data_IF_160034682009
#
_entry.id   IF_160034682009
#
_cell.length_a   1.000
_cell.length_b   1.000
_cell.length_c   1.000
_cell.angle_alpha   90.00
_cell.angle_beta   90.00
_cell.angle_gamma   90.00
#
_symmetry.space_group_name_H-M   'P 1'
#
loop_
_entity.id
_entity.type
_entity.pdbx_description
1 polymer ?
#
# COMPACT_ATOMS: atom_id res chain seq x y z
N UNK A 1 -45.50 -20.26 -7.18
CA UNK A 1 -45.38 -19.39 -8.78
C UNK A 1 -43.94 -18.94 -9.21
N UNK A 2 -42.99 -20.01 -9.29
CA UNK A 2 -42.12 -20.67 -11.02
C UNK A 2 -41.40 -19.50 -11.29
N UNK A 3 -40.15 -19.48 -11.02
CA UNK A 3 -39.42 -19.31 -12.26
C UNK A 3 -39.03 -18.20 -13.04
N UNK A 4 -37.51 -17.38 -12.97
CA UNK A 4 -35.99 -18.17 -13.24
C UNK A 4 -35.19 -17.92 -13.49
N UNK A 5 -34.60 -18.84 -13.36
CA UNK A 5 -32.38 -18.62 -13.89
C UNK A 5 -32.51 -18.24 -14.54
N UNK A 6 -31.59 -17.75 -15.41
CA UNK A 6 -30.74 -17.73 -16.37
C UNK A 6 -29.33 -17.76 -16.30
N UNK A 7 -28.41 -18.17 -16.59
CA UNK A 7 -26.94 -18.67 -16.63
C UNK A 7 -26.65 -18.27 -18.03
N UNK A 8 -25.70 -17.33 -18.32
CA UNK A 8 -25.46 -17.44 -19.49
C UNK A 8 -23.46 -17.90 -19.21
N UNK A 9 -23.07 -19.24 -19.62
CA UNK A 9 -22.16 -20.21 -20.00
C UNK A 9 -21.60 -19.46 -21.11
N UNK A 10 -20.17 -18.75 -21.62
CA UNK A 10 -19.97 -18.64 -22.67
C UNK A 10 -18.34 -19.53 -22.58
N UNK A 11 -17.94 -20.64 -22.53
CA UNK A 11 -17.16 -21.66 -23.12
C UNK A 11 -16.60 -21.01 -24.38
N UNK A 12 -15.16 -20.15 -24.21
CA UNK A 12 -14.32 -20.67 -25.34
C UNK A 12 -12.95 -20.83 -25.36
N UNK A 13 -13.36 -22.46 -25.95
CA UNK A 13 -11.53 -23.24 -25.47
C UNK A 13 -10.59 -22.68 -26.63
N UNK A 14 -9.68 -22.35 -26.91
CA UNK A 14 -8.71 -22.57 -28.53
C UNK A 14 -7.67 -22.60 -28.00
N UNK A 15 -6.58 -23.87 -28.20
CA UNK A 15 -5.48 -24.63 -28.77
C UNK A 15 -4.46 -24.07 -28.61
N UNK A 16 -3.51 -24.46 -27.59
CA UNK A 16 -2.04 -24.87 -27.79
C UNK A 16 -1.64 -24.54 -29.33
N UNK A 17 -0.73 -24.31 -29.70
CA UNK A 17 0.43 -24.35 -31.20
C UNK A 17 1.92 -23.98 -29.79
N UNK A 18 2.64 -25.03 -30.25
CA UNK A 18 3.78 -25.61 -30.31
C UNK A 18 4.98 -25.03 -31.29
N UNK A 19 5.46 -24.48 -31.48
CA UNK A 19 6.87 -24.42 -32.54
C UNK A 19 8.00 -24.59 -31.78
N UNK A 20 8.82 -25.31 -31.59
CA UNK A 20 10.17 -25.69 -31.04
C UNK A 20 11.21 -25.09 -32.53
N UNK A 21 12.31 -24.08 -32.22
CA UNK A 21 13.41 -23.98 -33.56
C UNK A 21 14.45 -23.58 -32.68
N UNK A 22 15.58 -23.92 -31.74
CA UNK A 22 16.97 -23.97 -32.27
C UNK A 22 17.58 -24.83 -32.65
N UNK A 23 18.88 -24.88 -33.06
CA UNK A 23 19.85 -24.41 -32.61
C UNK A 23 20.76 -23.50 -33.60
N UNK A 24 21.73 -23.00 -33.73
CA UNK A 24 23.08 -23.42 -33.54
C UNK A 24 23.78 -22.15 -33.54
N UNK A 25 25.31 -22.09 -32.72
CA UNK A 25 26.39 -21.91 -32.22
C UNK A 25 27.35 -21.16 -33.49
N UNK A 26 27.89 -20.07 -33.57
CA UNK A 26 28.71 -20.03 -34.03
C UNK A 26 30.11 -19.04 -33.00
N UNK A 27 31.43 -19.05 -32.74
CA UNK A 27 32.21 -18.33 -32.21
C UNK A 27 32.54 -17.60 -33.00
N UNK A 28 33.53 -16.38 -32.93
CA UNK A 28 34.34 -15.72 -32.74
C UNK A 28 34.96 -14.63 -32.26
N UNK A 29 35.78 -14.47 -31.22
CA UNK A 29 36.46 -12.98 -30.25
C UNK A 29 36.99 -12.33 -30.99
N UNK A 30 37.03 -11.32 -30.29
CA UNK A 30 38.26 -10.31 -30.64
C UNK A 30 38.44 -9.77 -28.85
N UNK A 31 39.31 -9.82 -27.95
CA UNK A 31 39.57 -9.10 -26.88
C UNK A 31 40.04 -7.52 -27.43
N UNK A 32 39.26 -6.69 -26.66
CA UNK A 32 39.62 -5.66 -25.83
C UNK A 32 39.40 -5.30 -24.98
N UNK A 33 40.01 -5.83 -23.82
CA UNK A 33 39.68 -4.62 -22.53
C UNK A 33 40.44 -3.56 -22.29
N UNK A 34 39.97 -2.17 -21.83
CA UNK A 34 39.67 -2.17 -20.56
C UNK A 34 39.22 -2.32 -19.45
N UNK A 35 38.91 -1.90 -18.42
CA UNK A 35 38.60 -1.08 -17.34
C UNK A 35 37.21 -1.75 -16.02
N UNK A 36 37.39 -2.41 -15.53
CA UNK A 36 36.76 -2.28 -14.01
C UNK A 36 36.46 -1.09 -13.53
N UNK A 37 35.25 -1.29 -13.62
CA UNK A 37 34.19 -0.59 -12.32
C UNK A 37 33.33 -1.52 -12.15
N UNK A 38 33.87 -2.05 -10.83
CA UNK A 38 32.26 -2.83 -9.89
C UNK A 38 31.78 -1.71 -9.60
N UNK A 39 30.37 -1.88 -9.78
CA UNK A 39 29.09 -1.27 -8.84
C UNK A 39 28.45 -2.41 -8.74
N UNK A 40 28.72 -3.10 -7.99
CA UNK A 40 27.23 -4.12 -7.11
C UNK A 40 26.71 -2.83 -6.45
N UNK A 41 24.91 -2.87 -6.98
CA UNK A 41 24.45 -1.79 -6.76
C UNK A 41 23.13 -2.00 -6.86
N UNK A 42 22.09 -3.40 -6.56
CA UNK A 42 21.04 -3.55 -6.39
C UNK A 42 20.21 -2.37 -5.98
N UNK A 43 20.32 -1.33 -7.09
CA UNK A 43 19.43 -0.08 -6.63
C UNK A 43 18.42 0.11 -8.19
N UNK A 44 18.06 -0.20 -8.74
CA UNK A 44 17.39 -0.12 -10.24
C UNK A 44 15.89 0.26 -10.02
N UNK A 45 15.72 0.18 -9.10
CA UNK A 45 13.81 0.55 -8.93
C UNK A 45 13.58 1.96 -7.95
N UNK A 46 14.37 2.45 -7.27
CA UNK A 46 14.06 3.87 -6.96
C UNK A 46 13.94 4.95 -7.59
N UNK A 47 12.14 6.07 -7.50
CA UNK A 47 12.21 6.85 -8.02
C UNK A 47 13.28 7.89 -8.13
N UNK A 48 13.61 8.35 -9.62
CA UNK A 48 15.36 9.49 -9.64
C UNK A 48 14.31 11.24 -10.03
N UNK A 49 14.49 12.08 -9.26
CA UNK A 49 13.97 13.16 -9.39
C UNK A 49 14.99 13.78 -10.45
N UNK A 50 15.13 14.31 -11.40
CA UNK A 50 15.68 14.17 -12.39
C UNK A 50 15.94 15.93 -11.99
N UNK A 51 17.53 16.37 -11.56
CA UNK A 51 17.62 17.88 -11.01
C UNK A 51 17.52 19.07 -11.97
N UNK A 52 17.15 19.87 -11.63
CA UNK A 52 16.61 21.27 -12.32
C UNK A 52 17.30 21.42 -13.33
N UNK A 53 18.26 20.90 -13.41
CA UNK A 53 19.88 21.49 -14.42
C UNK A 53 19.35 20.68 -15.87
N UNK A 54 18.88 19.83 -15.45
CA UNK A 54 18.30 18.63 -17.18
C UNK A 54 16.97 19.30 -17.56
N UNK A 55 16.21 20.01 -17.32
CA UNK A 55 15.48 20.46 -17.65
C UNK A 55 15.32 21.39 -18.89
N UNK A 56 15.20 21.09 -20.31
CA UNK A 56 14.95 21.67 -21.05
C UNK A 56 15.04 23.34 -20.61
N UNK A 57 15.12 24.71 -21.27
CA UNK A 57 14.05 25.70 -21.54
C UNK A 57 13.32 25.86 -22.57
N UNK A 58 11.79 25.69 -22.07
CA UNK A 58 10.91 26.00 -23.00
C UNK A 58 9.92 27.17 -23.05
N UNK A 59 9.14 26.81 -23.64
CA UNK A 59 7.74 28.12 -23.95
C UNK A 59 6.85 28.51 -23.47
N UNK A 60 6.60 27.03 -21.92
CA UNK A 60 5.37 26.56 -21.27
C UNK A 60 5.32 27.85 -20.16
N UNK A 61 3.85 28.24 -20.07
CA UNK A 61 3.08 29.54 -19.56
C UNK A 61 2.33 28.57 -18.30
N UNK A 62 1.75 27.70 -18.40
CA UNK A 62 0.51 27.03 -17.79
C UNK A 62 1.20 26.93 -16.56
N UNK A 63 1.27 27.63 -15.44
CA UNK A 63 1.60 27.24 -14.23
C UNK A 63 1.03 25.48 -13.07
N UNK A 64 1.54 24.63 -13.57
CA UNK A 64 1.67 23.14 -13.51
C UNK A 64 0.93 23.19 -12.34
N UNK A 65 1.24 23.65 -11.11
CA UNK A 65 0.73 23.78 -9.72
C UNK A 65 -0.40 24.67 -9.44
N UNK A 66 -0.85 25.30 -9.91
CA UNK A 66 -2.13 26.02 -10.12
C UNK A 66 -3.39 24.87 -10.76
N UNK A 67 -3.21 24.14 -11.38
CA UNK A 67 -4.43 23.64 -12.23
C UNK A 67 -3.28 21.80 -12.20
N UNK A 68 -3.12 20.90 -11.16
CA UNK A 68 -2.13 19.65 -11.18
C UNK A 68 -3.73 18.62 -12.01
N UNK A 69 -5.16 19.29 -12.12
CA UNK A 69 -5.41 18.19 -13.01
C UNK A 69 -5.70 18.02 -14.38
N UNK A 70 -5.05 18.91 -14.72
CA UNK A 70 -4.67 19.64 -16.01
C UNK A 70 -3.23 18.66 -16.30
N UNK A 71 -2.47 18.57 -15.91
CA UNK A 71 -1.32 17.70 -15.95
C UNK A 71 -1.96 16.19 -16.14
N UNK A 72 -2.72 15.99 -15.32
CA UNK A 72 -2.97 14.36 -15.74
C UNK A 72 -3.86 14.39 -17.05
N UNK A 73 -4.44 15.40 -17.37
CA UNK A 73 -5.18 14.78 -18.81
C UNK A 73 -4.11 15.80 -19.86
N UNK A 74 -3.26 16.05 -19.76
CA UNK A 74 -2.33 16.93 -20.34
C UNK A 74 -1.46 14.92 -21.10
N UNK A 75 -0.78 14.40 -19.96
CA UNK A 75 -0.13 12.93 -20.01
C UNK A 75 -1.01 11.99 -21.06
N UNK A 76 -2.48 12.12 -20.45
CA UNK A 76 -3.08 11.20 -21.10
C UNK A 76 -3.89 11.63 -22.24
N UNK A 77 -3.88 12.69 -22.80
CA UNK A 77 -3.69 13.23 -23.95
C UNK A 77 -2.59 12.81 -25.43
N UNK A 78 -1.17 12.88 -24.69
CA UNK A 78 -0.38 13.00 -25.40
C UNK A 78 0.07 11.51 -25.29
N UNK A 79 -0.77 10.48 -24.33
CA UNK A 79 -0.52 9.01 -24.49
C UNK A 79 0.70 8.95 -23.42
N UNK A 80 1.42 9.44 -22.20
CA UNK A 80 2.71 9.51 -22.07
C UNK A 80 2.65 8.68 -20.54
N UNK A 81 3.02 7.38 -20.85
CA UNK A 81 3.20 6.48 -19.30
C UNK A 81 3.60 6.99 -18.19
N UNK A 82 2.89 7.21 -16.88
CA UNK A 82 3.77 8.10 -15.75
C UNK A 82 2.85 7.43 -14.18
N UNK A 83 3.71 7.37 -13.80
CA UNK A 83 3.25 6.99 -12.17
C UNK A 83 2.52 8.00 -11.24
N UNK A 84 1.24 8.50 -11.72
CA UNK A 84 0.74 9.66 -11.26
C UNK A 84 1.92 10.95 -10.73
N UNK A 85 0.71 12.09 -10.54
CA UNK A 85 1.07 13.22 -10.38
C UNK A 85 1.20 13.26 -8.10
N UNK A 86 2.15 14.14 -8.04
CA UNK A 86 2.17 14.37 -6.40
C UNK A 86 2.44 15.97 -6.48
N UNK A 87 1.79 16.81 -5.26
CA UNK A 87 2.49 18.24 -4.75
C UNK A 87 3.53 18.16 -3.67
N UNK A 88 4.67 18.60 -3.96
CA UNK A 88 5.66 19.03 -2.90
C UNK A 88 6.12 19.93 -2.96
N UNK A 89 6.47 20.90 -1.86
CA UNK A 89 7.52 21.60 -1.74
C UNK A 89 6.80 22.67 -3.24
N UNK A 90 5.44 23.42 -3.10
CA UNK A 90 5.20 24.05 -3.77
C UNK A 90 4.98 23.69 -5.67
N UNK A 91 5.61 22.62 -6.10
CA UNK A 91 6.12 21.90 -7.33
C UNK A 91 4.83 20.76 -7.62
N UNK A 92 4.42 20.66 -8.58
CA UNK A 92 4.19 19.24 -9.11
C UNK A 92 4.83 18.57 -9.57
N UNK A 93 4.98 17.25 -8.69
CA UNK A 93 5.91 16.42 -9.33
C UNK A 93 5.04 15.45 -9.78
N UNK A 94 6.21 15.05 -10.95
CA UNK A 94 5.14 14.39 -12.65
C UNK A 94 6.02 13.24 -12.42
N UNK A 95 5.52 12.05 -12.31
CA UNK A 95 6.46 10.57 -12.18
C UNK A 95 6.13 10.14 -13.93
N UNK A 96 7.20 9.72 -14.41
CA UNK A 96 7.45 9.85 -16.36
C UNK A 96 8.27 8.36 -16.17
N UNK A 97 7.54 7.24 -16.97
CA UNK A 97 7.87 5.75 -17.39
C UNK A 97 8.74 6.41 -18.52
N UNK A 98 9.20 5.84 -18.60
CA UNK A 98 10.61 6.08 -19.84
C UNK A 98 10.86 7.34 -20.24
N UNK A 99 11.18 8.31 -18.91
CA UNK A 99 11.68 9.84 -19.33
C UNK A 99 12.79 9.94 -20.36
N UNK A 100 12.87 10.69 -21.32
CA UNK A 100 13.50 11.00 -22.61
C UNK A 100 13.56 12.47 -22.44
N UNK A 101 14.36 12.70 -23.67
CA UNK A 101 14.29 14.48 -24.01
C UNK A 101 13.68 15.38 -24.65
N UNK A 102 12.97 13.99 -25.69
CA UNK A 102 11.30 14.51 -26.42
C UNK A 102 10.31 14.77 -25.28
N UNK A 103 9.89 14.02 -24.41
CA UNK A 103 8.91 14.21 -22.96
C UNK A 103 9.42 15.62 -22.20
N UNK A 104 10.94 15.49 -21.92
CA UNK A 104 11.24 16.58 -21.37
C UNK A 104 11.00 17.78 -22.18
N UNK A 105 11.37 18.30 -23.04
CA UNK A 105 11.37 19.57 -23.49
C UNK A 105 9.26 19.72 -24.08
N UNK A 106 8.49 18.61 -24.07
CA UNK A 106 7.79 18.69 -24.62
C UNK A 106 6.77 18.94 -23.42
N UNK A 107 7.10 18.76 -22.18
CA UNK A 107 6.21 19.19 -20.45
C UNK A 107 6.99 20.25 -20.77
N UNK A 108 8.53 21.02 -20.85
CA UNK A 108 9.03 22.70 -20.83
C UNK A 108 7.81 23.42 -21.91
N UNK A 109 7.40 22.84 -22.76
CA UNK A 109 6.84 24.06 -23.63
C UNK A 109 5.83 24.21 -23.57
N UNK A 110 4.75 23.58 -22.42
CA UNK A 110 3.44 22.95 -21.76
C UNK A 110 3.63 23.96 -20.44
N UNK A 111 4.18 23.86 -20.03
CA UNK A 111 3.96 24.10 -18.27
C UNK A 111 5.50 25.57 -18.23
N UNK A 112 5.47 26.01 -17.60
CA UNK A 112 6.50 26.86 -16.83
C UNK A 112 6.88 26.43 -15.84
N UNK A 113 8.20 26.99 -16.60
CA UNK A 113 9.54 26.50 -15.32
C UNK A 113 9.30 26.64 -13.69
N UNK A 114 9.68 26.18 -13.39
CA UNK A 114 9.76 26.05 -11.50
C UNK A 114 8.58 25.60 -10.83
N UNK A 115 7.23 25.28 -11.71
CA UNK A 115 6.19 25.14 -11.37
C UNK A 115 5.97 23.49 -11.38
N UNK A 116 6.62 22.84 -11.48
CA UNK A 116 7.01 21.43 -11.77
C UNK A 116 8.23 20.94 -11.71
N UNK A 117 8.31 19.73 -11.33
CA UNK A 117 9.34 18.52 -11.57
C UNK A 117 9.43 17.53 -11.91
N UNK A 118 10.39 16.84 -12.86
CA UNK A 118 9.93 15.51 -13.54
C UNK A 118 10.69 14.36 -12.72
N UNK A 119 9.93 13.80 -12.83
CA UNK A 119 10.97 12.47 -11.83
C UNK A 119 10.59 11.06 -12.85
N UNK A 120 11.77 10.38 -12.84
CA UNK A 120 11.94 8.83 -13.41
C UNK A 120 11.06 8.07 -12.58
N UNK A 121 10.38 7.07 -13.39
CA UNK A 121 9.54 6.07 -12.35
C UNK A 121 10.05 4.90 -13.64
N UNK A 122 9.81 3.58 -12.45
CA UNK A 122 9.92 2.45 -12.97
C UNK A 122 8.58 1.87 -13.52
N UNK A 123 7.44 1.75 -12.99
CA UNK A 123 5.91 1.80 -13.24
C UNK A 123 4.70 2.79 -13.47
N UNK A 124 4.12 2.75 -13.97
CA UNK A 124 2.86 3.44 -14.47
C UNK A 124 2.03 2.88 -13.14
N UNK A 125 1.12 4.33 -12.96
CA UNK A 125 -0.19 4.22 -12.01
C UNK A 125 -0.75 3.09 -12.81
N UNK A 126 -1.29 2.36 -14.09
CA UNK A 126 -2.28 1.26 -14.36
C UNK A 126 -1.40 0.29 -13.77
N UNK A 127 -0.19 -0.40 -13.68
CA UNK A 127 0.63 -1.30 -13.59
C UNK A 127 -0.26 -1.26 -11.79
N UNK A 128 0.53 -0.45 -11.17
CA UNK A 128 0.41 -0.08 -9.56
C UNK A 128 -1.24 -0.39 -9.21
N UNK A 129 -2.54 0.16 -9.76
CA UNK A 129 -3.45 -0.04 -10.17
C UNK A 129 -3.92 -1.42 -10.08
N UNK A 130 -3.71 -2.03 -11.36
CA UNK A 130 -3.66 -3.74 -11.38
C UNK A 130 -2.97 -4.63 -10.57
N UNK A 131 -1.60 -4.28 -9.60
CA UNK A 131 -1.37 -4.97 -8.75
C UNK A 131 -2.09 -4.79 -7.43
N UNK A 132 -2.76 -3.77 -7.40
CA UNK A 132 -3.80 -3.65 -6.35
C UNK A 132 -5.15 -3.85 -6.28
N UNK A 133 -5.63 -3.91 -7.63
CA UNK A 133 -6.84 -4.97 -8.18
C UNK A 133 -6.85 -7.22 -7.77
N UNK A 134 -5.09 -6.74 -7.68
CA UNK A 134 -5.30 -8.24 -7.27
C UNK A 134 -5.00 -8.64 -6.29
N UNK A 135 -5.24 -7.75 -5.01
CA UNK A 135 -5.47 -7.67 -3.83
C UNK A 135 -6.78 -7.74 -3.09
N UNK A 136 -8.02 -6.91 -4.08
CA UNK A 136 -8.92 -6.23 -3.78
C UNK A 136 -9.68 -7.59 -3.18
N UNK A 137 -10.21 -9.00 -3.58
CA UNK A 137 -10.41 -10.04 -2.91
C UNK A 137 -10.56 -10.20 -1.15
N UNK A 138 -11.49 -9.85 -0.72
CA UNK A 138 -11.95 -9.71 0.89
C UNK A 138 -11.60 -10.95 1.59
N UNK A 139 -11.80 -11.89 0.78
CA UNK A 139 -11.43 -13.42 1.45
C UNK A 139 -9.77 -13.12 1.35
N UNK A 140 -8.67 -12.86 0.72
CA UNK A 140 -7.51 -12.64 0.42
C UNK A 140 -7.31 -12.03 2.04
N UNK A 141 -7.11 -10.69 2.03
CA UNK A 141 -6.92 -10.07 3.16
C UNK A 141 -7.33 -10.41 4.39
N UNK A 142 -8.59 -11.25 4.76
CA UNK A 142 -9.04 -11.88 5.77
C UNK A 142 -8.09 -12.99 5.94
N UNK A 143 -7.64 -14.23 5.09
CA UNK A 143 -6.90 -14.96 5.28
C UNK A 143 -5.37 -14.97 5.68
N UNK A 144 -4.68 -13.78 5.10
CA UNK A 144 -3.44 -13.61 4.90
C UNK A 144 -3.33 -12.56 6.20
N UNK A 145 -4.65 -11.67 6.97
CA UNK A 145 -4.53 -11.35 7.64
C UNK A 145 -3.69 -9.50 7.32
N UNK A 146 -3.73 -8.78 6.37
CA UNK A 146 -4.00 -7.91 5.95
C UNK A 146 -4.21 -6.78 6.33
N UNK A 147 -3.84 -5.51 6.58
CA UNK A 147 -4.06 -4.41 7.00
C UNK A 147 -5.27 -3.62 6.37
N UNK A 148 -3.81 -3.42 5.10
CA UNK A 148 -4.38 -2.87 4.02
C UNK A 148 -3.59 -2.76 2.67
N UNK A 149 -3.59 -2.19 1.80
CA UNK A 149 -2.61 -1.37 0.62
C UNK A 149 -2.82 -0.18 0.04
N UNK A 150 -1.68 0.35 -0.11
CA UNK A 150 -1.79 1.50 -1.05
C UNK A 150 -1.41 2.29 -1.88
N UNK A 151 -1.49 2.63 -2.53
CA UNK A 151 -0.08 2.82 -3.79
C UNK A 151 0.18 4.62 -3.07
N UNK A 152 1.36 4.27 -3.00
CA UNK A 152 2.75 5.07 -2.59
C UNK A 152 2.72 6.06 -4.17
N UNK A 153 2.74 6.63 -4.11
CA UNK A 153 2.50 7.95 -5.90
C UNK A 153 4.32 8.12 -5.61
N UNK A 154 5.11 8.33 -4.24
CA UNK A 154 6.28 9.19 -4.40
C UNK A 154 7.02 8.23 -4.38
N UNK A 155 6.94 7.02 -3.90
CA UNK A 155 7.66 5.88 -3.80
C UNK A 155 7.85 4.99 -5.11
N UNK A 156 6.53 5.08 -5.94
CA UNK A 156 6.30 4.07 -7.16
C UNK A 156 5.81 2.60 -6.64
N UNK A 157 5.17 2.60 -5.83
CA UNK A 157 5.05 1.17 -5.37
C UNK A 157 3.61 1.13 -4.42
N UNK A 158 2.94 -0.01 -4.72
CA UNK A 158 2.09 -0.46 -3.78
C UNK A 158 2.51 -1.43 -2.37
N UNK A 159 2.15 -0.23 -1.03
CA UNK A 159 2.24 -0.32 -0.43
C UNK A 159 1.49 -1.54 0.09
N UNK A 160 1.92 -2.90 1.21
CA UNK A 160 1.02 -3.33 1.90
C UNK A 160 1.22 -3.60 3.01
N UNK A 161 0.65 -3.22 3.92
CA UNK A 161 0.26 -3.20 5.29
C UNK A 161 -0.25 -4.75 6.61
N UNK A 162 0.56 -4.94 7.01
CA UNK A 162 0.38 -6.25 7.57
C UNK A 162 1.11 -6.57 9.13
N UNK A 163 0.74 -6.84 10.03
CA UNK A 163 1.11 -7.35 11.46
C UNK A 163 2.40 -8.30 10.96
N UNK A 164 3.59 -7.90 11.82
CA UNK A 164 4.74 -9.38 11.51
C UNK A 164 4.55 -10.57 11.63
N UNK A 165 3.51 -11.15 12.41
CA UNK A 165 3.16 -12.14 12.67
C UNK A 165 2.45 -13.12 11.57
N UNK A 166 1.86 -11.97 10.24
CA UNK A 166 1.39 -13.03 9.28
C UNK A 166 2.48 -12.52 8.31
N UNK A 167 3.60 -12.23 8.08
CA UNK A 167 4.96 -12.02 7.60
C UNK A 167 4.83 -13.37 6.52
N UNK A 168 5.33 -14.07 7.26
CA UNK A 168 6.14 -15.50 7.09
C UNK A 168 5.26 -16.37 5.83
N UNK A 169 4.04 -15.93 6.22
CA UNK A 169 3.42 -16.48 5.13
C UNK A 169 1.99 -16.08 4.39
N UNK A 170 2.47 -14.22 4.74
CA UNK A 170 1.26 -13.80 3.68
C UNK A 170 2.68 -12.86 2.49
N UNK A 171 3.47 -13.31 2.44
CA UNK A 171 4.53 -12.46 1.81
C UNK A 171 4.76 -13.36 0.30
N UNK A 172 5.18 -14.50 0.72
CA UNK A 172 5.42 -15.92 -0.17
C UNK A 172 3.64 -15.59 -0.85
N UNK A 173 2.62 -15.33 -0.42
CA UNK A 173 1.32 -15.74 -1.17
C UNK A 173 1.42 -14.52 -2.20
N UNK A 174 1.40 -13.21 -1.75
CA UNK A 174 1.27 -11.98 -2.29
C UNK A 174 2.17 -12.00 -3.72
N UNK A 175 3.50 -12.50 -3.31
CA UNK A 175 4.13 -12.58 -4.59
C UNK A 175 4.28 -13.48 -5.36
N UNK A 176 3.67 -14.28 -5.49
CA UNK A 176 3.04 -15.50 -6.07
C UNK A 176 1.89 -14.67 -7.73
N UNK A 177 1.05 -13.84 -6.38
CA UNK A 177 0.05 -12.75 -7.33
C UNK A 177 0.58 -11.51 -8.36
N UNK A 178 1.59 -11.05 -7.77
CA UNK A 178 2.10 -9.58 -7.60
C UNK A 178 3.09 -9.81 -7.84
N UNK A 179 4.06 -8.65 -8.88
CA UNK A 179 5.31 -9.01 -9.04
C UNK A 179 6.20 -8.65 -7.44
N UNK A 180 6.77 -8.77 -6.86
CA UNK A 180 7.95 -8.27 -5.98
C UNK A 180 7.96 -7.11 -6.70
N UNK A 181 8.54 -6.84 -7.61
CA UNK A 181 9.19 -4.61 -8.01
C UNK A 181 8.15 -4.34 -7.89
N UNK A 182 7.01 -4.34 -7.68
CA UNK A 182 5.96 -3.50 -7.92
C UNK A 182 5.69 -3.12 -6.07
N UNK A 183 5.71 -3.99 -5.28
CA UNK A 183 5.24 -3.68 -4.17
C UNK A 183 6.27 -3.40 -3.01
N UNK A 184 5.30 -2.92 -1.85
CA UNK A 184 6.86 -2.85 -0.34
C UNK A 184 5.97 -3.05 0.43
N UNK A 185 6.15 -3.70 1.65
CA UNK A 185 5.52 -4.00 2.84
C UNK A 185 5.62 -3.02 4.15
N UNK A 186 4.78 -2.96 4.37
CA UNK A 186 4.82 -2.15 6.11
C UNK A 186 4.59 -2.80 7.04
N UNK A 187 5.07 -3.56 7.60
CA UNK A 187 5.40 -4.68 8.70
C UNK A 187 4.98 -3.93 10.14
N UNK A 188 4.08 -3.85 10.89
CA UNK A 188 3.83 -3.57 11.70
C UNK A 188 4.26 -4.74 13.05
N UNK A 189 5.24 -4.23 13.77
CA UNK A 189 5.74 -4.61 14.85
C UNK A 189 4.65 -4.70 16.43
N UNK A 190 4.01 -5.72 17.11
CA UNK A 190 3.57 -5.53 18.45
C UNK A 190 4.50 -4.30 18.94
N UNK A 191 3.97 -3.20 19.79
CA UNK A 191 4.66 -2.04 20.48
C UNK A 191 5.00 -2.82 22.02
N UNK A 192 5.85 -3.40 22.36
CA UNK A 192 6.02 -3.46 23.98
C UNK A 192 4.96 -2.97 24.72
N UNK A 193 4.80 -1.42 24.63
CA UNK A 193 3.81 -0.61 24.89
C UNK A 193 2.39 -0.30 24.60
N UNK A 194 1.38 -0.49 25.33
CA UNK A 194 0.28 -0.60 24.62
C UNK A 194 -0.61 0.48 24.31
N UNK A 195 -1.04 1.08 23.50
CA UNK A 195 -1.46 2.44 23.02
C UNK A 195 -2.29 3.13 23.26
N UNK A 196 -3.27 2.32 24.16
CA UNK A 196 -4.34 2.76 25.34
C UNK A 196 -4.41 2.09 26.33
N UNK A 197 -4.80 2.54 27.41
CA UNK A 197 -4.72 1.89 29.15
C UNK A 197 -6.38 2.72 29.30
N UNK A 198 -7.17 1.62 29.90
CA UNK A 198 -8.64 2.63 30.04
C UNK A 198 -9.53 0.88 30.83
N UNK A 199 -10.81 1.25 30.95
CA UNK A 199 -11.68 0.52 31.27
C UNK A 199 -13.05 0.69 30.66
N UNK A 200 -13.14 -0.86 30.58
CA UNK A 200 -14.28 -0.92 29.07
C UNK A 200 -15.63 -0.79 29.73
N UNK A 201 -16.09 0.11 29.47
CA UNK A 201 -17.65 0.70 29.86
C UNK A 201 -18.65 0.05 29.25
N UNK A 202 -18.50 -0.42 28.16
CA UNK A 202 -19.60 -0.92 27.39
C UNK A 202 -19.11 -2.07 26.31
N UNK A 203 -20.23 -3.02 25.95
CA UNK A 203 -19.97 -4.79 25.33
C UNK A 203 -20.99 -4.63 24.26
N UNK A 204 -20.67 -4.10 22.91
CA UNK A 204 -21.26 -4.77 21.75
C UNK A 204 -20.84 -6.22 21.75
N UNK A 205 -21.73 -7.60 21.89
CA UNK A 205 -21.32 -8.60 21.55
C UNK A 205 -21.98 -8.82 20.02
N UNK A 206 -22.59 -7.89 19.46
CA UNK A 206 -23.56 -8.64 18.47
C UNK A 206 -22.32 -8.04 17.23
N UNK A 207 -21.42 -6.51 17.59
CA UNK A 207 -20.70 -6.29 16.62
C UNK A 207 -19.17 -6.76 16.88
N UNK A 208 -18.89 -7.88 18.26
CA UNK A 208 -18.06 -7.59 19.17
C UNK A 208 -17.09 -6.38 19.27
N UNK A 209 -17.25 -5.28 19.65
CA UNK A 209 -17.00 -4.37 19.88
C UNK A 209 -16.94 -3.81 21.64
N UNK A 210 -15.95 -3.05 21.98
CA UNK A 210 -15.69 -2.54 22.71
C UNK A 210 -15.96 -1.28 23.18
N UNK A 211 -16.51 -0.23 23.97
CA UNK A 211 -16.38 1.06 24.16
C UNK A 211 -15.27 1.48 25.70
N UNK A 212 -14.37 2.14 25.42
CA UNK A 212 -13.62 2.13 26.79
C UNK A 212 -13.54 3.74 26.89
N UNK A 213 -13.14 3.64 28.26
CA UNK A 213 -12.78 5.24 28.79
C UNK A 213 -10.95 5.08 29.16
N UNK A 214 -10.68 5.74 28.44
CA UNK A 214 -9.42 6.00 28.06
C UNK A 214 -8.95 6.58 29.83
N UNK A 215 -7.39 6.00 30.16
CA UNK A 215 -6.89 6.75 31.84
C UNK A 215 -6.70 7.99 31.71
N UNK A 216 -7.32 8.71 32.38
CA UNK A 216 -7.30 10.22 32.74
C UNK A 216 -8.40 10.69 31.93
N UNK A 217 -9.40 10.48 31.03
CA UNK A 217 -10.28 10.87 30.50
C UNK A 217 -11.91 10.92 31.44
N UNK A 218 -12.29 11.90 30.68
CA UNK A 218 -14.05 11.73 31.99
C UNK A 218 -14.57 11.53 31.24
N UNK A 219 -14.93 11.11 29.38
CA UNK A 219 -15.57 10.95 29.38
C UNK A 219 -15.11 9.43 27.75
N UNK A 220 -16.05 8.34 27.57
CA UNK A 220 -15.48 7.34 26.68
C UNK A 220 -15.92 7.78 25.40
N UNK A 221 -14.56 7.98 24.73
CA UNK A 221 -13.83 8.12 23.61
C UNK A 221 -13.46 6.90 22.11
N UNK A 222 -13.39 5.58 22.55
CA UNK A 222 -12.90 5.02 21.60
C UNK A 222 -13.54 3.85 21.66
N UNK A 223 -13.96 3.35 20.50
CA UNK A 223 -14.55 1.92 19.98
C UNK A 223 -13.74 1.13 19.61
N UNK A 224 -13.73 0.03 19.89
CA UNK A 224 -12.65 -1.36 19.27
C UNK A 224 -13.75 -2.04 18.78
N UNK A 225 -13.54 -2.69 17.30
CA UNK A 225 -13.75 -3.79 17.00
C UNK A 225 -12.58 -4.79 16.94
N UNK A 226 -12.97 -5.85 17.12
CA UNK A 226 -12.54 -7.96 17.41
C UNK A 226 -13.00 -8.37 16.00
N UNK A 227 -11.56 -8.25 15.66
CA UNK A 227 -11.68 -9.35 14.61
C UNK A 227 -11.19 -11.17 14.78
N UNK A 228 -11.09 -11.83 14.00
CA UNK A 228 -10.42 -13.61 13.86
C UNK A 228 -9.52 -13.54 14.50
N UNK A 229 -8.27 -12.00 14.00
CA UNK A 229 -6.80 -12.22 13.98
C UNK A 229 -6.93 -11.58 15.35
N UNK A 230 -8.05 -10.90 16.35
CA UNK A 230 -7.49 -10.10 17.31
C UNK A 230 -7.21 -10.86 18.52
N UNK A 231 -5.73 -10.80 19.00
CA UNK A 231 -5.12 -11.73 20.23
C UNK A 231 -6.15 -10.54 21.23
N UNK A 232 -6.56 -11.83 22.22
CA UNK A 232 -7.41 -11.32 23.55
C UNK A 232 -6.89 -12.37 24.72
N UNK A 233 -6.41 -11.72 25.68
CA UNK A 233 -5.42 -12.54 26.70
C UNK A 233 -5.92 -12.03 27.91
N UNK A 234 -5.93 -12.85 28.95
CA UNK A 234 -6.35 -11.89 30.34
C UNK A 234 -4.86 -12.06 31.04
N UNK A 235 -4.99 -11.33 32.67
CA UNK A 235 -3.69 -10.95 33.12
C UNK A 235 -2.50 -12.03 33.48
N UNK A 236 -2.57 -12.81 33.12
CA UNK A 236 -1.67 -13.77 32.92
C UNK A 236 -1.33 -14.14 31.86
N UNK A 237 -1.40 -13.61 30.72
CA UNK A 237 -1.34 -13.57 29.13
C UNK A 237 -1.53 -14.98 28.38
N UNK A 238 -2.83 -15.56 29.12
CA UNK A 238 -3.28 -16.56 28.99
C UNK A 238 -4.45 -16.43 28.03
N UNK A 239 -4.47 -16.98 26.38
CA UNK A 239 -5.63 -16.55 25.54
C UNK A 239 -7.21 -16.66 26.27
N UNK A 240 -8.00 -15.65 25.83
CA UNK A 240 -9.56 -15.67 26.47
C UNK A 240 -9.99 -15.40 24.86
N UNK A 241 -11.59 -15.41 24.99
CA UNK A 241 -12.27 -15.16 23.95
C UNK A 241 -13.03 -13.73 24.49
N UNK A 242 -13.58 -12.91 23.68
CA UNK A 242 -14.39 -11.76 23.41
C UNK A 242 -15.45 -11.81 24.36
N UNK A 243 -15.95 -13.17 24.34
CA UNK A 243 -17.42 -13.24 25.54
C UNK A 243 -16.84 -13.66 27.20
N UNK A 244 -15.74 -13.77 27.45
CA UNK A 244 -14.60 -13.76 28.68
C UNK A 244 -14.97 -12.11 29.07
N UNK A 245 -14.98 -11.37 28.26
CA UNK A 245 -14.90 -9.64 28.41
C UNK A 245 -16.00 -9.61 30.12
N UNK A 246 -15.69 -8.26 30.49
CA UNK A 246 -16.69 -7.86 31.12
C UNK A 246 -16.62 -6.73 31.39
N UNK A 247 -17.97 -5.63 31.44
CA UNK A 247 -17.59 -3.91 31.42
C UNK A 247 -17.15 -3.90 33.53
N UNK A 248 -16.21 -2.72 33.21
CA UNK A 248 -15.63 -2.41 34.35
C UNK A 248 -14.27 -3.08 34.40
N UNK A 249 -14.08 -3.69 33.87
CA UNK A 249 -12.46 -4.54 33.74
C UNK A 249 -11.20 -3.81 33.15
N UNK A 250 -10.33 -3.50 33.30
CA UNK A 250 -9.11 -2.76 33.50
C UNK A 250 -8.77 -3.51 32.30
N UNK A 251 -7.71 -2.71 30.90
CA UNK A 251 -7.53 -3.53 29.99
C UNK A 251 -6.39 -2.29 29.20
N UNK A 252 -5.30 -3.51 28.35
CA UNK A 252 -4.31 -2.43 27.68
C UNK A 252 -4.75 -2.88 26.13
N UNK A 253 -4.70 -2.38 25.32
CA UNK A 253 -5.11 -2.37 24.17
C UNK A 253 -3.76 -1.81 23.01
N UNK A 254 -3.82 -2.83 21.48
CA UNK A 254 -2.80 -2.52 20.95
C UNK A 254 -3.88 -2.55 19.31
N UNK A 255 -3.95 -1.33 18.53
CA UNK A 255 -4.02 -1.08 17.43
C UNK A 255 -3.89 -1.41 16.22
N UNK A 256 -4.93 -1.70 15.15
CA UNK A 256 -4.29 -2.09 13.93
C UNK A 256 -3.68 -0.80 13.07
N UNK A 257 -3.57 0.15 13.74
CA UNK A 257 -2.87 1.65 13.12
C UNK A 257 -3.98 2.50 12.68
N UNK A 258 -5.52 2.09 12.14
CA UNK A 258 -6.90 2.76 11.29
C UNK A 258 -7.59 2.68 12.14
N UNK A 259 -7.50 4.44 12.01
CA UNK A 259 -8.87 5.11 12.96
C UNK A 259 -9.75 5.90 12.07
N UNK A 260 -11.32 5.97 12.58
CA UNK A 260 -11.84 6.18 11.57
C UNK A 260 -12.19 7.54 12.32
N UNK A 261 -12.07 8.48 11.82
CA UNK A 261 -12.43 10.02 12.03
C UNK A 261 -14.42 10.00 12.51
N UNK A 262 -15.07 9.20 13.80
CA UNK A 262 -16.22 9.20 14.09
C UNK A 262 -16.05 9.54 15.31
N UNK A 263 -17.18 9.99 16.28
CA UNK A 263 -17.80 10.11 17.49
C UNK A 263 -18.41 9.00 17.76
N UNK A 264 -18.42 7.85 19.26
CA UNK A 264 -16.57 8.02 19.13
C UNK A 264 -15.83 7.58 17.98
N UNK A 265 -14.68 7.81 18.19
CA UNK A 265 -13.27 7.07 17.14
C UNK A 265 -13.32 5.76 17.37
N UNK A 266 -13.32 5.43 16.54
CA UNK A 266 -13.58 3.53 16.00
C UNK A 266 -12.31 3.11 15.50
N UNK A 267 -11.72 2.16 15.86
CA UNK A 267 -10.69 1.44 15.48
C UNK A 267 -10.98 -0.06 15.43
N UNK A 268 -9.45 -0.64 15.21
CA UNK A 268 -9.96 -2.28 15.24
C UNK A 268 -8.66 -2.79 16.04
N UNK A 269 -9.30 -3.56 17.32
CA UNK A 269 -8.03 -4.17 17.93
C UNK A 269 -7.04 -5.23 17.46
N UNK A 270 -5.87 -4.91 17.30
CA UNK A 270 -4.71 -5.98 17.44
C UNK A 270 -4.61 -6.81 18.74
N UNK A 271 -4.61 -5.97 19.65
CA UNK A 271 -4.49 -7.09 20.58
C UNK A 271 -5.51 -6.34 22.35
N UNK A 272 -6.07 -6.93 23.00
CA UNK A 272 -6.14 -6.78 24.16
C UNK A 272 -5.67 -7.30 25.75
N UNK A 273 -5.31 -6.84 26.22
CA UNK A 273 -4.54 -7.56 27.73
C UNK A 273 -5.65 -7.25 28.89
N UNK A 274 -5.93 -8.16 29.65
CA UNK A 274 -6.65 -7.83 31.30
C UNK A 274 -5.45 -6.91 32.07
N UNK A 275 -5.61 -6.24 32.73
CA UNK A 275 -4.93 -5.92 33.92
C UNK A 275 -5.86 -6.76 35.20
N UNK A 276 -4.36 -7.12 35.94
CA UNK A 276 -4.91 -7.66 37.17
C UNK A 276 -5.62 -6.97 38.24
N UNK A 277 -6.45 -6.56 38.78
CA UNK A 277 -7.81 -5.98 39.90
C UNK A 277 -6.77 -6.19 41.28
N UNK A 278 -5.59 -7.22 41.55
CA UNK A 278 -4.92 -7.19 42.60
C UNK A 278 -3.70 -6.27 42.55
N UNK A 279 -3.56 -5.73 41.31
CA UNK A 279 -2.10 -4.54 41.63
C UNK A 279 -2.54 -2.92 41.67
N UNK A 280 -3.48 -2.88 42.48
CA UNK A 280 -3.47 -1.17 43.16
C UNK A 280 -3.45 -0.97 44.25
#
# INVERSE_FOLDING_TARGET
MKRQLLFNLLLVSLAVLVVSCDPRMETSGSNDEPSTTSLSGDSGNAPQVDTADRNPAGTGTINAAAEPGGVRGFLDEQQIANGDIYLKDGKVYINIVGLNDEIRQLLADQYAAGTYQLVHVAHSIEELEEAQQKLSDRELYRTLNLYGSNIDVIKNKLIISMPDTSEAKAKPEIERLIDPALITYDIQALSEKAEFVGTIVKIDPSHRQILILEEGKEEPSILFGFGEHSEIVNAQGAPITFEDLKEQQEVRLWSTGMFNDSLPVQTSARRLELIDETTK
#
